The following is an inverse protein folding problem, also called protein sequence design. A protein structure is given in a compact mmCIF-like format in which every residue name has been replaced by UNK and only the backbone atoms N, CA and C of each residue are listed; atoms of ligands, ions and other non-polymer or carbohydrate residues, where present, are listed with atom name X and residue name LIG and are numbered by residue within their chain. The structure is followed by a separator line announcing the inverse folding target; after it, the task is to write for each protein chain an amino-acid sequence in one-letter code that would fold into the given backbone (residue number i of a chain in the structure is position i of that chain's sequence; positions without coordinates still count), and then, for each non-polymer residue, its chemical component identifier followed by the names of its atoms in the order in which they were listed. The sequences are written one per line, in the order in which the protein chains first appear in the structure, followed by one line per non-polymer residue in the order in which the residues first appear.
data_IF_656406532290
#
_entry.id   IF_656406532290
#
_cell.length_a   1.000
_cell.length_b   1.000
_cell.length_c   1.000
_cell.angle_alpha   90.00
_cell.angle_beta   90.00
_cell.angle_gamma   90.00
#
_symmetry.space_group_name_H-M   'P 1'
#
loop_
_entity.id
_entity.type
_entity.pdbx_description
1 polymer ?
#
# COMPACT_ATOMS: atom_id res chain seq x y z
N UNK A 1 -43.53 -6.18 28.71
CA UNK A 1 -44.01 -7.30 29.09
C UNK A 1 -44.17 -8.49 28.19
N UNK A 2 -43.44 -8.81 27.51
CA UNK A 2 -43.53 -9.54 26.41
C UNK A 2 -42.36 -10.17 26.28
N UNK A 3 -41.28 -10.75 27.17
CA UNK A 3 -39.82 -11.57 27.06
C UNK A 3 -40.50 -13.06 26.37
N UNK A 4 -39.77 -13.04 24.79
CA UNK A 4 -39.75 -14.26 24.10
C UNK A 4 -39.12 -15.66 24.47
N UNK A 5 -39.61 -15.79 26.21
CA UNK A 5 -38.50 -17.06 26.46
C UNK A 5 -39.15 -18.53 25.86
N UNK A 6 -38.81 -18.46 24.48
CA UNK A 6 -38.82 -19.43 23.92
C UNK A 6 -37.47 -20.30 23.63
N UNK A 7 -37.33 -20.58 25.44
CA UNK A 7 -35.86 -21.52 25.77
C UNK A 7 -35.97 -22.96 25.50
N UNK A 8 -37.18 -23.52 24.75
CA UNK A 8 -37.63 -25.04 24.75
C UNK A 8 -38.14 -25.33 23.35
N UNK A 9 -37.37 -24.52 22.33
CA UNK A 9 -37.11 -24.71 21.06
C UNK A 9 -36.13 -26.16 20.89
N UNK A 10 -36.64 -27.18 20.35
CA UNK A 10 -35.36 -28.20 20.24
C UNK A 10 -34.76 -27.54 19.28
N UNK A 11 -33.02 -27.26 19.46
CA UNK A 11 -32.10 -27.18 18.51
C UNK A 11 -32.03 -28.29 17.69
N UNK A 12 -32.46 -28.02 16.38
CA UNK A 12 -31.62 -29.04 15.48
C UNK A 12 -30.24 -29.87 15.67
N UNK A 13 -30.35 -31.01 15.84
CA UNK A 13 -29.08 -31.54 15.97
C UNK A 13 -28.16 -32.07 14.91
N UNK A 14 -27.74 -30.95 14.63
CA UNK A 14 -26.37 -30.36 13.39
C UNK A 14 -25.60 -32.01 13.45
N UNK A 15 -25.88 -32.97 12.66
CA UNK A 15 -25.63 -34.04 12.06
C UNK A 15 -24.07 -34.24 12.07
N UNK A 16 -23.13 -34.70 13.37
CA UNK A 16 -21.97 -35.11 13.54
C UNK A 16 -21.52 -36.12 12.59
N UNK A 17 -21.00 -35.93 11.37
CA UNK A 17 -20.75 -36.78 10.41
C UNK A 17 -19.12 -37.27 10.83
N UNK A 18 -18.72 -38.28 11.24
CA UNK A 18 -17.31 -38.74 11.37
C UNK A 18 -17.04 -38.83 10.34
N UNK A 19 -15.56 -38.99 10.07
CA UNK A 19 -14.86 -38.78 8.76
C UNK A 19 -13.76 -39.79 9.50
N UNK A 20 -13.16 -40.62 8.58
CA UNK A 20 -11.89 -41.49 9.17
C UNK A 20 -10.42 -40.11 8.43
N UNK A 21 -9.45 -40.21 8.53
CA UNK A 21 -8.63 -39.60 8.57
C UNK A 21 -7.34 -40.10 7.64
N UNK A 22 -7.62 -39.85 6.02
CA UNK A 22 -6.89 -40.77 5.16
C UNK A 22 -5.22 -40.67 5.20
N UNK A 23 -4.80 -39.31 5.86
CA UNK A 23 -3.43 -39.08 6.33
C UNK A 23 -3.91 -38.79 7.74
N UNK A 24 -2.85 -39.85 8.63
CA UNK A 24 -2.43 -39.34 9.82
C UNK A 24 -0.84 -38.63 10.34
N UNK A 25 -1.04 -37.02 10.37
CA UNK A 25 0.07 -36.77 11.12
C UNK A 25 0.56 -36.83 12.45
N UNK A 26 1.46 -38.18 12.85
CA UNK A 26 1.72 -38.45 13.75
C UNK A 26 2.80 -38.25 14.68
N UNK A 27 3.55 -37.09 13.67
CA UNK A 27 4.59 -36.07 14.37
C UNK A 27 4.11 -34.57 14.40
N UNK A 28 4.36 -33.76 15.35
CA UNK A 28 4.41 -32.59 15.22
C UNK A 28 5.66 -32.15 14.60
N UNK A 29 5.77 -31.34 13.68
CA UNK A 29 6.70 -30.58 12.31
C UNK A 29 7.03 -29.69 13.40
N UNK A 30 8.17 -28.84 14.05
CA UNK A 30 8.71 -27.94 14.28
C UNK A 30 9.13 -27.20 13.20
N UNK A 31 8.17 -25.92 13.34
CA UNK A 31 7.88 -24.78 12.21
C UNK A 31 8.64 -23.54 12.95
N UNK A 32 10.09 -23.25 11.88
CA UNK A 32 10.61 -21.83 12.41
C UNK A 32 9.94 -21.38 11.07
N UNK A 33 10.43 -19.67 11.78
CA UNK A 33 9.94 -18.53 11.00
C UNK A 33 10.65 -17.97 9.99
N UNK A 34 12.00 -18.36 10.22
CA UNK A 34 13.25 -17.81 9.44
C UNK A 34 13.66 -16.58 9.80
N UNK A 35 13.07 -16.05 11.32
CA UNK A 35 13.12 -14.66 11.64
C UNK A 35 13.87 -14.53 12.75
N UNK A 36 14.16 -15.81 13.39
CA UNK A 36 14.97 -15.68 14.73
C UNK A 36 15.89 -15.25 14.91
N UNK A 37 17.23 -14.64 13.86
CA UNK A 37 17.78 -14.14 14.22
C UNK A 37 17.79 -12.64 13.60
N UNK A 38 16.60 -12.06 13.67
CA UNK A 38 16.32 -10.71 13.67
C UNK A 38 16.23 -9.77 14.35
N UNK A 39 15.95 -8.55 14.43
CA UNK A 39 15.34 -7.58 15.09
C UNK A 39 14.21 -7.26 14.66
N UNK A 40 12.82 -6.36 15.26
CA UNK A 40 11.93 -6.10 15.19
C UNK A 40 11.84 -4.47 15.11
N UNK A 41 13.07 -3.38 13.86
CA UNK A 41 12.72 -2.05 14.13
C UNK A 41 11.94 -1.62 13.88
N UNK A 42 10.55 -1.98 13.03
CA UNK A 42 9.80 -1.35 13.07
C UNK A 42 8.13 -2.28 12.70
N UNK A 43 7.06 -2.07 13.15
CA UNK A 43 6.30 -3.07 13.08
C UNK A 43 4.64 -2.15 13.17
N UNK A 44 3.42 -2.01 11.72
CA UNK A 44 2.31 -1.51 12.10
C UNK A 44 1.55 -2.21 11.25
N UNK A 45 0.62 -1.77 11.25
CA UNK A 45 -0.79 -2.49 10.23
C UNK A 45 -0.82 -1.63 9.27
N UNK A 46 -1.20 -2.70 8.20
CA UNK A 46 -1.14 -2.31 6.80
C UNK A 46 -1.86 -3.17 5.67
N UNK A 47 -2.51 -2.66 4.34
CA UNK A 47 -3.10 -3.09 3.53
C UNK A 47 -1.91 -2.98 2.19
N UNK A 48 -1.23 -4.03 1.59
CA UNK A 48 -0.22 -4.19 0.48
C UNK A 48 -1.13 -4.50 -0.83
N UNK A 49 -0.95 -3.60 -1.69
CA UNK A 49 -1.00 -3.87 -3.51
C UNK A 49 -0.06 -4.03 -3.88
N UNK A 50 0.08 -4.25 -5.12
CA UNK A 50 0.53 -4.97 -6.30
C UNK A 50 0.35 -4.20 -7.72
N UNK A 51 1.62 -3.45 -8.21
CA UNK A 51 0.63 -3.11 -9.52
C UNK A 51 0.81 -4.49 -10.40
N UNK A 52 -0.38 -4.62 -11.67
CA UNK A 52 -0.35 -5.69 -12.29
C UNK A 52 -0.33 -4.70 -13.69
N UNK A 53 1.17 -4.75 -14.78
CA UNK A 53 1.11 -4.18 -15.63
C UNK A 53 0.91 -4.90 -17.00
N UNK A 54 0.20 -6.16 -16.98
CA UNK A 54 -1.04 -6.48 -18.10
C UNK A 54 -2.16 -6.00 -18.22
N UNK A 55 -3.37 -5.28 -16.68
CA UNK A 55 -3.99 -5.05 -16.64
C UNK A 55 -4.22 -3.40 -16.31
N UNK A 56 -3.01 -2.94 -15.91
CA UNK A 56 -2.61 -1.41 -15.48
C UNK A 56 -3.45 -1.42 -14.04
N UNK A 57 -3.62 -2.41 -12.86
CA UNK A 57 -4.72 -1.85 -12.15
C UNK A 57 -3.76 -2.31 -10.58
N UNK A 58 -4.47 -1.43 -9.75
CA UNK A 58 -3.96 -2.19 -8.29
C UNK A 58 -4.94 -3.29 -7.43
N UNK A 59 -3.94 -4.51 -7.60
CA UNK A 59 -4.51 -5.96 -7.07
C UNK A 59 -3.80 -5.91 -5.54
N UNK A 60 -4.88 -6.51 -4.62
CA UNK A 60 -4.56 -6.85 -3.35
C UNK A 60 -3.72 -7.78 -3.01
N UNK A 61 -2.64 -7.43 -2.58
CA UNK A 61 -1.49 -8.74 -2.41
C UNK A 61 -1.37 -8.69 -1.01
N UNK A 62 -1.73 -8.16 0.26
CA UNK A 62 -2.16 -8.79 1.28
C UNK A 62 -2.59 -7.58 2.13
N UNK A 63 -3.11 -8.29 3.64
CA UNK A 63 -3.48 -7.33 4.79
C UNK A 63 -2.99 -8.14 5.64
N UNK A 64 -1.87 -7.62 6.51
CA UNK A 64 -1.21 -7.94 7.77
C UNK A 64 -0.33 -6.96 8.02
N UNK A 65 -0.21 -7.47 9.35
CA UNK A 65 1.43 -6.12 9.88
C UNK A 65 2.46 -7.07 8.95
N UNK A 66 2.98 -5.01 8.57
CA UNK A 66 4.25 -4.86 8.21
C UNK A 66 5.53 -4.50 9.05
N UNK A 67 6.77 -5.31 8.64
CA UNK A 67 7.81 -4.94 10.06
C UNK A 67 8.78 -4.93 8.89
N UNK A 68 9.52 -3.64 9.59
CA UNK A 68 11.18 -3.97 9.17
C UNK A 68 11.93 -4.70 10.02
N UNK A 69 12.71 -5.83 9.50
CA UNK A 69 13.47 -6.43 10.40
C UNK A 69 15.01 -6.78 10.01
N UNK A 70 16.04 -6.44 11.33
CA UNK A 70 17.53 -6.06 11.17
C UNK A 70 17.99 -7.45 11.75
N UNK A 71 18.91 -7.86 10.66
CA UNK A 71 19.79 -9.28 11.43
C UNK A 71 20.92 -8.81 12.14
N UNK A 72 20.66 -9.69 13.27
CA UNK A 72 21.16 -9.50 14.43
C UNK A 72 22.62 -9.25 14.36
N UNK A 73 23.60 -10.12 13.27
CA UNK A 73 24.78 -10.60 12.93
C UNK A 73 25.21 -9.57 11.52
N UNK A 74 24.71 -9.21 10.57
CA UNK A 74 25.19 -8.55 9.59
C UNK A 74 24.17 -7.22 9.52
N UNK A 75 23.64 -6.97 10.50
CA UNK A 75 23.15 -5.82 10.53
C UNK A 75 21.65 -4.86 9.29
N UNK A 76 21.74 -5.87 8.21
CA UNK A 76 20.84 -6.03 6.59
C UNK A 76 19.31 -5.64 7.32
N UNK A 77 18.64 -4.69 6.82
CA UNK A 77 17.15 -4.70 7.28
C UNK A 77 16.34 -4.90 6.28
N UNK A 78 15.24 -5.65 6.44
CA UNK A 78 14.62 -6.28 5.33
C UNK A 78 12.99 -5.68 5.44
N UNK A 79 11.82 -5.80 4.56
CA UNK A 79 10.96 -5.59 4.73
C UNK A 79 10.03 -7.16 4.77
N UNK A 80 9.35 -7.43 5.77
CA UNK A 80 8.68 -8.94 5.78
C UNK A 80 7.36 -8.33 6.05
N UNK A 81 6.27 -8.41 5.52
CA UNK A 81 4.51 -8.90 5.77
C UNK A 81 4.12 -9.83 5.18
N UNK A 82 3.08 -10.58 6.35
CA UNK A 82 2.78 -11.68 6.27
C UNK A 82 0.99 -11.67 6.14
N UNK A 83 0.33 -12.35 5.97
CA UNK A 83 -1.18 -12.17 5.48
C UNK A 83 -1.98 -12.65 6.70
N UNK A 84 -3.20 -11.96 7.25
CA UNK A 84 -3.89 -12.37 8.41
C UNK A 84 -4.22 -14.17 7.60
N UNK A 85 -4.46 -14.59 9.50
CA UNK A 85 -4.78 -15.70 9.67
C UNK A 85 -4.17 -16.91 8.59
N UNK A 86 -3.83 -16.79 7.18
CA UNK A 86 -2.92 -17.58 6.79
C UNK A 86 -1.57 -18.28 6.82
N UNK A 87 -1.27 -16.83 7.33
CA UNK A 87 0.70 -16.52 7.53
C UNK A 87 1.23 -16.23 6.08
N UNK A 88 0.53 -16.16 5.22
CA UNK A 88 1.42 -16.71 4.10
C UNK A 88 2.28 -15.35 4.21
N UNK A 89 3.69 -15.18 3.78
CA UNK A 89 4.37 -14.23 3.26
C UNK A 89 3.42 -13.62 2.31
N UNK A 90 3.98 -11.96 2.22
CA UNK A 90 3.15 -11.05 0.99
C UNK A 90 4.48 -9.98 0.63
N UNK A 91 5.14 -10.00 1.41
CA UNK A 91 6.44 -8.75 1.33
C UNK A 91 7.78 -9.35 1.81
N UNK A 92 8.95 -10.03 1.33
CA UNK A 92 10.08 -10.16 1.56
C UNK A 92 11.17 -9.98 1.12
N UNK A 93 11.51 -8.51 1.17
CA UNK A 93 13.08 -7.38 0.29
C UNK A 93 13.45 -7.03 1.14
N UNK A 94 15.29 -7.53 0.83
CA UNK A 94 15.98 -6.14 1.51
C UNK A 94 15.50 -4.72 1.31
N UNK A 95 15.67 -4.06 2.01
CA UNK A 95 16.12 -2.19 1.95
C UNK A 95 17.20 -1.94 1.11
N UNK A 96 16.80 -1.45 -0.43
CA UNK A 96 18.21 -1.03 -0.98
C UNK A 96 18.18 0.50 -1.34
N UNK A 97 19.23 1.20 -1.49
CA UNK A 97 19.63 2.42 -1.35
C UNK A 97 19.04 3.25 -2.61
N UNK A 98 18.50 2.81 -3.63
CA UNK A 98 18.06 3.15 -4.46
C UNK A 98 16.39 2.89 -5.05
N UNK A 99 15.82 2.25 -3.89
CA UNK A 99 14.53 2.21 -3.75
C UNK A 99 13.61 3.74 -3.57
N UNK A 100 12.69 4.37 -3.83
CA UNK A 100 12.26 5.51 -3.28
C UNK A 100 10.38 5.58 -2.94
N UNK A 101 10.15 5.86 -1.92
CA UNK A 101 8.80 5.66 -1.28
C UNK A 101 8.13 7.61 -2.16
N UNK A 102 7.52 7.18 -3.16
CA UNK A 102 6.59 8.03 -3.79
C UNK A 102 5.22 8.10 -3.00
N UNK A 103 4.83 9.01 -2.76
CA UNK A 103 3.28 9.42 -2.49
C UNK A 103 2.19 9.06 -3.43
N UNK A 104 0.80 8.18 -2.88
CA UNK A 104 0.29 7.97 -4.05
C UNK A 104 -1.20 8.77 -4.55
N UNK A 105 -1.45 8.98 -6.02
CA UNK A 105 -2.34 10.13 -5.93
C UNK A 105 -3.74 9.74 -5.33
N UNK A 106 -4.35 11.08 -5.06
CA UNK A 106 -5.36 10.61 -3.72
C UNK A 106 -5.41 9.89 -2.25
N UNK A 107 -3.93 9.60 -1.92
CA UNK A 107 -3.63 9.14 -0.47
C UNK A 107 -2.36 9.82 0.41
N UNK A 108 -3.14 10.58 1.29
CA UNK A 108 -2.13 11.00 2.30
C UNK A 108 -1.15 9.98 3.04
N UNK A 109 -1.75 8.34 3.03
CA UNK A 109 -1.66 7.44 3.84
C UNK A 109 -0.93 6.00 2.85
N UNK A 110 -0.49 6.30 1.34
CA UNK A 110 -0.09 5.63 1.07
C UNK A 110 1.23 6.00 0.45
N UNK A 111 1.99 4.63 0.10
CA UNK A 111 3.21 5.01 -0.25
C UNK A 111 3.29 3.69 -1.29
N UNK A 112 4.04 4.25 -2.49
CA UNK A 112 4.32 3.49 -3.81
C UNK A 112 5.91 3.27 -3.97
N UNK A 113 6.61 2.11 -4.31
CA UNK A 113 7.98 2.01 -4.81
C UNK A 113 8.04 0.71 -5.74
N UNK A 114 9.51 0.49 -6.44
CA UNK A 114 9.98 -0.45 -6.89
C UNK A 114 10.76 -1.35 -6.41
N UNK A 115 10.52 -2.48 -6.90
CA UNK A 115 11.60 -3.64 -6.04
C UNK A 115 12.03 -4.25 -6.87
N UNK A 116 13.03 -4.67 -7.23
CA UNK A 116 14.09 -5.76 -8.11
C UNK A 116 14.03 -7.00 -8.03
N UNK A 117 13.80 -7.43 -6.60
CA UNK A 117 13.61 -8.60 -6.00
C UNK A 117 12.85 -9.12 -4.66
N UNK A 118 11.53 -9.25 -4.67
CA UNK A 118 10.99 -10.07 -4.45
C UNK A 118 10.57 -11.31 -3.90
N UNK A 119 10.97 -11.79 -2.92
CA UNK A 119 10.98 -13.01 -2.39
C UNK A 119 9.80 -13.90 -1.44
N UNK A 120 8.60 -13.04 -1.23
CA UNK A 120 7.01 -13.52 -0.66
C UNK A 120 6.42 -14.47 -2.06
N UNK A 121 6.62 -15.20 -3.00
CA UNK A 121 6.68 -16.11 -4.32
C UNK A 121 8.02 -16.44 -4.80
N UNK A 122 7.96 -17.41 -5.32
CA UNK A 122 9.13 -18.27 -5.90
C UNK A 122 8.55 -18.54 -7.26
N UNK A 123 9.43 -18.50 -8.27
CA UNK A 123 10.92 -17.49 -8.23
C UNK A 123 10.53 -16.18 -7.79
N UNK A 124 12.26 -15.29 -7.80
CA UNK A 124 11.83 -14.22 -7.02
C UNK A 124 11.02 -12.83 -8.38
N UNK A 125 10.71 -12.33 -7.83
CA UNK A 125 9.35 -11.30 -8.97
C UNK A 125 9.98 -9.93 -8.58
N UNK A 126 10.22 -9.20 -10.00
CA UNK A 126 10.58 -7.80 -10.11
C UNK A 126 8.86 -7.09 -9.30
N UNK A 127 8.40 -5.93 -8.76
CA UNK A 127 6.99 -5.77 -8.48
C UNK A 127 7.34 -4.01 -8.24
N UNK A 128 6.31 -4.02 -8.44
CA UNK A 128 5.87 -2.44 -7.76
C UNK A 128 4.80 -2.38 -7.14
N UNK A 129 5.24 -1.99 -6.08
CA UNK A 129 4.04 -2.07 -4.16
C UNK A 129 3.98 -0.82 -4.08
N UNK A 130 2.68 -1.08 -3.58
CA UNK A 130 2.15 0.05 -2.50
C UNK A 130 1.75 -0.59 -1.58
N UNK A 131 1.60 0.15 -0.62
CA UNK A 131 1.68 0.16 0.60
C UNK A 131 0.29 1.49 2.05
N UNK A 132 -0.65 0.75 2.13
CA UNK A 132 -1.72 1.95 2.62
C UNK A 132 -1.80 1.78 4.24
N UNK A 133 -1.32 2.62 4.88
CA UNK A 133 -2.08 2.36 6.41
C UNK A 133 -3.39 3.29 6.86
N UNK A 134 -4.00 3.24 8.27
CA UNK A 134 -5.02 3.78 8.50
C UNK A 134 -4.93 4.88 8.43
N UNK A 135 -3.84 5.86 8.93
CA UNK A 135 -3.79 7.10 8.74
C UNK A 135 -2.20 7.78 8.20
N UNK A 136 -2.52 9.39 7.91
CA UNK A 136 -1.33 9.53 7.54
C UNK A 136 -0.14 9.63 8.48
N UNK A 137 -0.69 9.64 9.90
CA UNK A 137 0.78 9.22 10.86
C UNK A 137 1.72 8.13 10.47
N UNK A 138 0.70 6.83 10.83
CA UNK A 138 1.51 6.00 10.62
C UNK A 138 2.14 5.73 9.01
N UNK A 139 1.65 6.27 7.93
CA UNK A 139 2.40 6.33 6.79
C UNK A 139 3.95 7.52 6.94
N UNK A 140 3.56 8.08 7.65
CA UNK A 140 5.02 8.92 8.00
C UNK A 140 5.75 8.10 8.70
N UNK A 141 5.38 7.69 10.04
CA UNK A 141 6.55 6.89 10.81
C UNK A 141 6.91 5.36 10.13
N UNK A 142 5.96 5.12 8.88
CA UNK A 142 7.04 3.97 8.25
C UNK A 142 7.78 4.45 7.56
N UNK A 143 7.65 5.57 6.61
CA UNK A 143 8.64 6.19 5.75
C UNK A 143 9.89 6.76 6.78
N UNK A 144 9.70 7.22 7.44
CA UNK A 144 11.11 7.47 8.48
C UNK A 144 11.43 6.39 8.79
N UNK A 145 10.93 5.18 9.17
CA UNK A 145 11.87 3.77 9.46
C UNK A 145 12.26 2.99 7.89
N UNK A 146 11.49 3.19 7.33
CA UNK A 146 12.06 2.40 6.05
C UNK A 146 13.38 3.73 5.52
N UNK A 147 13.37 5.09 5.73
CA UNK A 147 14.50 5.35 5.14
C UNK A 147 16.02 5.75 6.06
N UNK A 148 15.58 4.99 6.96
CA UNK A 148 16.62 4.59 8.23
C UNK A 148 17.44 3.57 7.77
N UNK A 149 16.86 3.13 7.58
CA UNK A 149 17.12 1.17 7.51
C UNK A 149 17.78 1.79 5.89
N UNK A 150 17.28 2.43 4.84
CA UNK A 150 18.19 2.86 3.80
C UNK A 150 19.84 3.51 4.08
N UNK A 151 19.37 4.23 5.16
CA UNK A 151 20.81 4.86 5.21
C UNK A 151 21.79 3.66 5.93
N UNK A 152 21.07 2.90 7.05
CA UNK A 152 22.10 2.20 7.62
C UNK A 152 22.23 0.68 6.39
N UNK A 153 21.43 0.48 5.61
CA UNK A 153 22.01 -0.39 4.23
C UNK A 153 22.53 -0.30 3.62
N UNK A 154 22.71 1.25 3.22
CA UNK A 154 23.74 2.13 2.45
C UNK A 154 25.39 1.63 3.01
N UNK A 155 25.61 2.33 4.31
CA UNK A 155 26.46 2.58 5.22
C UNK A 155 27.57 0.79 5.04
N UNK A 156 26.35 -0.49 5.35
CA UNK A 156 26.62 -1.36 5.24
C UNK A 156 27.58 -2.68 3.92
N UNK A 157 26.85 -1.46 2.89
CA UNK A 157 27.50 -1.65 1.63
C UNK A 157 28.64 -0.86 0.92
N UNK A 158 28.98 0.27 1.85
CA UNK A 158 30.30 0.68 1.61
C UNK A 158 30.45 1.91 0.71
N UNK A 159 28.87 2.01 0.52
CA UNK A 159 27.85 3.56 -0.04
C UNK A 159 27.78 4.57 0.75
N UNK A 160 27.89 6.13 0.38
CA UNK A 160 27.44 7.17 0.87
C UNK A 160 26.35 7.59 0.88
N UNK A 161 25.33 8.02 2.15
CA UNK A 161 24.20 8.19 1.95
C UNK A 161 23.71 9.30 0.85
N UNK A 162 22.58 8.54 0.23
CA UNK A 162 22.16 9.75 -0.55
C UNK A 162 21.39 10.99 0.25
N UNK A 163 21.47 12.20 -0.40
CA UNK A 163 20.93 13.28 0.18
C UNK A 163 19.43 13.74 -0.20
N UNK A 164 18.76 14.05 0.41
CA UNK A 164 17.61 14.29 0.55
C UNK A 164 17.46 15.54 -0.94
N UNK A 165 16.94 15.16 -2.18
CA UNK A 165 16.42 16.18 -3.34
C UNK A 165 15.41 17.04 -2.53
N UNK A 166 15.92 18.18 -2.74
CA UNK A 166 15.11 19.42 -2.52
C UNK A 166 14.50 19.86 -3.85
N UNK A 167 13.48 19.63 -4.34
CA UNK A 167 12.49 19.92 -6.02
C UNK A 167 11.84 19.88 -5.72
N UNK A 168 11.19 20.58 -5.00
CA UNK A 168 9.36 20.82 -4.84
C UNK A 168 9.73 22.42 -4.60
N UNK A 169 9.45 23.49 -5.91
CA UNK A 169 9.26 24.84 -5.90
C UNK A 169 8.99 25.43 -7.48
N UNK A 170 9.89 25.39 -8.17
CA UNK A 170 9.35 25.97 -9.81
C UNK A 170 7.99 25.75 -10.74
N UNK A 171 7.61 25.20 -10.58
CA UNK A 171 6.18 24.38 -11.38
C UNK A 171 5.20 24.75 -10.87
N UNK A 172 5.21 26.05 -10.77
CA UNK A 172 4.05 27.23 -10.29
C UNK A 172 3.39 28.76 -10.26
N UNK A 173 4.78 29.05 -11.53
CA UNK A 173 4.26 30.27 -12.23
C UNK A 173 3.73 30.89 -13.69
N UNK A 174 3.63 29.85 -14.56
CA UNK A 174 3.43 29.78 -15.59
C UNK A 174 1.78 30.21 -15.64
N UNK A 175 1.12 29.65 -15.01
CA UNK A 175 -0.60 29.66 -14.87
C UNK A 175 -1.19 30.80 -14.89
N UNK A 176 -0.93 32.40 -15.09
CA UNK A 176 -1.06 33.26 -14.51
C UNK A 176 -0.86 34.49 -14.98
N UNK A 177 -1.04 34.74 -16.57
CA UNK A 177 -0.80 35.70 -17.51
C UNK A 177 -1.71 35.16 -18.49
N UNK A 178 -2.53 35.45 -18.87
CA UNK A 178 -3.79 35.86 -19.83
C UNK A 178 -5.13 36.48 -19.68
N UNK A 179 -4.59 37.96 -19.05
CA UNK A 179 -5.98 38.67 -18.84
C UNK A 179 -5.72 40.24 -18.92
N UNK A 180 -6.83 41.25 -19.69
CA UNK A 180 -6.57 42.34 -20.31
C UNK A 180 -5.19 42.86 -20.88
N UNK A 181 -5.78 43.03 -22.56
CA UNK A 181 -5.54 44.73 -22.78
C UNK A 181 -7.01 44.70 -24.15
N UNK A 182 -7.97 45.65 -23.43
CA UNK A 182 -8.78 46.24 -24.64
C UNK A 182 -8.59 47.70 -24.85
N UNK A 183 -8.76 47.98 -26.30
CA UNK A 183 -9.66 49.51 -26.50
C UNK A 183 -10.95 49.18 -27.25
N UNK A 184 -11.67 49.85 -26.92
CA UNK A 184 -12.48 51.34 -27.38
C UNK A 184 -12.97 50.67 -29.34
N UNK A 185 -14.52 51.05 -29.96
CA UNK A 185 -15.25 51.63 -29.70
C UNK A 185 -16.23 51.91 -31.16
N UNK A 186 -17.69 51.68 -31.32
CA UNK A 186 -18.88 52.38 -30.52
C UNK A 186 -19.76 52.46 -31.28
N UNK A 187 -20.97 52.00 -30.21
CA UNK A 187 -22.59 52.06 -30.78
C UNK A 187 -23.32 51.12 -31.82
N UNK A 188 -24.50 51.02 -31.86
CA UNK A 188 -25.50 51.62 -31.73
C UNK A 188 -26.86 50.77 -31.41
N UNK A 189 -27.58 50.66 -30.80
CA UNK A 189 -28.95 50.18 -30.63
C UNK A 189 -30.08 50.37 -31.53
N UNK A 190 -31.23 49.69 -31.62
CA UNK A 190 -31.77 49.14 -31.08
C UNK A 190 -31.97 47.62 -31.58
N UNK A 191 -33.07 46.59 -30.90
CA UNK A 191 -34.08 45.20 -31.68
C UNK A 191 -34.83 46.15 -32.12
N UNK A 192 -35.61 45.15 -33.01
CA UNK A 192 -37.14 44.85 -32.88
C UNK A 192 -37.68 43.17 -32.59
N UNK A 193 -38.10 43.21 -31.58
CA UNK A 193 -39.37 42.20 -31.69
C UNK A 193 -39.39 40.90 -31.90
N UNK A 194 -39.83 39.65 -31.42
CA UNK A 194 -40.63 38.24 -31.98
C UNK A 194 -41.58 38.87 -33.38
N UNK A 195 -40.82 36.73 -33.75
CA UNK A 195 -42.43 36.34 -34.10
C UNK A 195 -42.18 34.84 -33.94
N UNK A 196 -43.36 33.98 -33.97
CA UNK A 196 -43.09 32.82 -34.00
C UNK A 196 -44.28 31.68 -34.85
N UNK A 197 -44.29 31.64 -36.05
CA UNK A 197 -45.79 30.02 -36.01
C UNK A 197 -44.58 28.68 -37.19
N UNK A 198 -44.36 27.90 -37.19
CA UNK A 198 -45.64 26.74 -37.19
C UNK A 198 -46.02 26.43 -38.63
N UNK A 199 -45.47 24.87 -38.81
CA UNK A 199 -46.29 24.44 -39.68
C UNK A 199 -46.09 24.66 -41.25
N UNK A 200 -45.83 23.71 -41.98
CA UNK A 200 -46.06 22.39 -42.12
C UNK A 200 -45.21 21.00 -42.47
#
# INVERSE_FOLDING_TARGET
MSENTDALAPREEEADVHFEPVIKLTEQVDTKTHEEDEEVLFKLRAKLFRFDAGSTEWKERGTGDVRLLAHKETKKVRVVMRRDKTLKVCANHVITSDMRLQPNIGSDRSWVWKVAADYSESPPTSETLAIRFANAENAAQFKTAFEEAQVTNAALLGGAAPEASAEEKEEKEEASKTADETPEKAADEPAPETEAEKKD
#
